data_IF_008017201487
#
_entry.id   IF_008017201487
#
_cell.length_a   1.000
_cell.length_b   1.000
_cell.length_c   1.000
_cell.angle_alpha   90.00
_cell.angle_beta   90.00
_cell.angle_gamma   90.00
#
_symmetry.space_group_name_H-M   'P 1'
#
loop_
_entity.id
_entity.type
_entity.pdbx_description
1 polymer ?
#
# COMPACT_ATOMS: atom_id res chain seq x y z
N UNK A 1 3.21 22.54 21.26
CA UNK A 1 4.79 21.51 21.61
C UNK A 1 3.84 20.37 22.22
N UNK A 2 4.56 19.18 22.12
CA UNK A 2 3.65 17.87 22.64
C UNK A 2 2.94 17.12 21.84
N UNK A 3 2.85 16.40 20.35
CA UNK A 3 3.39 14.95 20.81
C UNK A 3 3.07 14.05 21.09
N UNK A 4 1.14 13.67 20.26
CA UNK A 4 1.07 12.58 20.32
C UNK A 4 1.25 11.60 19.31
N UNK A 5 2.19 10.78 19.52
CA UNK A 5 2.75 9.62 18.30
C UNK A 5 1.67 8.46 18.66
N UNK A 6 1.66 7.49 17.47
CA UNK A 6 1.32 6.55 18.53
C UNK A 6 0.04 6.03 18.08
N UNK A 7 -0.20 5.17 17.00
CA UNK A 7 -2.01 4.05 16.82
C UNK A 7 -2.89 4.75 16.50
N UNK A 8 -3.05 4.52 14.85
CA UNK A 8 -4.29 4.39 14.52
C UNK A 8 -3.47 3.25 13.52
N UNK A 9 -3.54 2.21 14.29
CA UNK A 9 -3.15 0.47 13.74
C UNK A 9 -4.76 -0.36 14.35
N UNK A 10 -5.91 -0.45 13.30
CA UNK A 10 -6.69 -1.30 13.81
C UNK A 10 -7.99 -0.86 13.33
N UNK A 11 -7.86 0.04 12.30
CA UNK A 11 -8.92 1.27 11.34
C UNK A 11 -9.12 0.79 10.29
N UNK A 12 -10.39 1.18 9.39
CA UNK A 12 -9.99 1.50 8.08
C UNK A 12 -9.63 2.71 7.37
N UNK A 13 -8.98 2.98 6.38
CA UNK A 13 -8.45 3.62 6.14
C UNK A 13 -9.65 4.71 5.61
N UNK A 14 -9.26 5.93 6.85
CA UNK A 14 -10.55 7.42 6.23
C UNK A 14 -11.01 7.75 4.43
N UNK A 15 -9.31 8.05 4.16
CA UNK A 15 -9.66 8.52 2.94
C UNK A 15 -8.54 7.42 2.02
N UNK A 16 -8.73 7.62 0.63
CA UNK A 16 -8.22 7.45 -0.74
C UNK A 16 -6.86 7.64 -0.23
N UNK A 17 -6.78 8.62 0.20
CA UNK A 17 -5.03 9.32 -0.08
C UNK A 17 -4.35 8.47 1.56
N UNK A 18 -5.54 8.11 2.12
CA UNK A 18 -4.77 7.18 3.80
C UNK A 18 -4.37 5.92 3.44
N UNK A 19 -5.32 5.37 2.20
CA UNK A 19 -4.84 4.06 1.65
C UNK A 19 -3.36 4.12 0.52
N UNK A 20 -3.68 5.02 -0.17
CA UNK A 20 -2.35 5.24 -0.75
C UNK A 20 -1.01 5.15 -0.66
N UNK A 21 -1.19 5.77 0.96
CA UNK A 21 -0.13 5.95 2.00
C UNK A 21 0.62 5.01 2.63
N UNK A 22 -0.24 4.30 2.59
CA UNK A 22 0.09 2.71 3.11
C UNK A 22 0.61 2.07 1.90
N UNK A 23 0.03 2.01 0.54
CA UNK A 23 0.85 1.25 -0.40
C UNK A 23 2.33 2.10 -0.68
N UNK A 24 2.35 3.37 -0.58
CA UNK A 24 3.30 3.23 -0.59
C UNK A 24 4.29 3.91 0.40
N UNK A 25 4.10 2.91 1.66
CA UNK A 25 5.15 2.64 2.59
C UNK A 25 5.53 1.16 2.03
N UNK A 26 4.61 0.53 1.87
CA UNK A 26 5.13 -1.09 1.27
C UNK A 26 6.28 -0.27 0.04
N UNK A 27 5.90 0.05 -0.67
CA UNK A 27 6.64 0.18 -1.84
C UNK A 27 7.92 0.90 -1.48
N UNK A 28 8.16 1.92 -0.67
CA UNK A 28 9.38 2.21 -0.14
C UNK A 28 10.13 1.46 0.88
N UNK A 29 9.53 0.50 1.47
CA UNK A 29 10.03 -0.38 2.59
C UNK A 29 10.77 -1.40 1.97
N UNK A 30 9.68 -1.75 0.80
CA UNK A 30 11.18 -3.17 -0.63
C UNK A 30 11.96 -2.49 -1.34
N UNK A 31 11.94 -0.77 -1.59
CA UNK A 31 13.10 -0.02 -1.67
C UNK A 31 14.25 -0.22 -0.94
N UNK A 32 14.32 0.22 0.05
CA UNK A 32 15.26 0.51 1.31
C UNK A 32 15.65 -1.09 1.81
N UNK A 33 14.56 -1.92 1.89
CA UNK A 33 15.17 -2.87 3.03
C UNK A 33 14.48 -4.41 2.26
N UNK A 34 15.17 -5.14 3.52
CA UNK A 34 14.56 -6.61 3.12
C UNK A 34 13.02 -7.16 2.85
N UNK A 35 12.75 -8.28 2.34
CA UNK A 35 11.27 -8.11 1.85
C UNK A 35 10.45 -8.14 3.37
N UNK A 36 11.24 -8.62 4.41
CA UNK A 36 10.13 -8.06 5.93
C UNK A 36 9.87 -6.86 6.36
N UNK A 37 10.55 -5.97 5.87
CA UNK A 37 10.44 -4.48 5.61
C UNK A 37 9.30 -3.96 5.20
N UNK A 38 7.83 -4.69 4.80
CA UNK A 38 6.96 -4.57 4.66
C UNK A 38 5.80 -5.00 4.76
N UNK A 39 6.48 -6.20 5.43
CA UNK A 39 4.66 -7.20 6.26
C UNK A 39 4.03 -6.54 6.73
N UNK A 40 4.36 -5.56 7.70
CA UNK A 40 3.14 -5.01 8.60
C UNK A 40 2.22 -4.24 7.65
N UNK A 41 2.88 -3.27 6.74
CA UNK A 41 1.74 -2.68 5.79
C UNK A 41 0.92 -3.32 4.81
N UNK A 42 1.74 -4.52 4.29
CA UNK A 42 0.84 -5.19 3.59
C UNK A 42 -0.18 -6.67 4.42
N UNK A 43 0.34 -6.46 5.96
CA UNK A 43 -1.04 -7.27 6.78
C UNK A 43 -1.83 -6.77 7.00
N UNK A 44 -1.69 -5.05 7.07
CA UNK A 44 -2.63 -4.26 7.20
C UNK A 44 -3.51 -3.52 5.74
N UNK A 45 -2.91 -3.61 4.51
CA UNK A 45 -3.97 -4.06 3.23
C UNK A 45 -4.29 -5.07 3.01
N UNK A 46 -3.88 -6.31 3.41
CA UNK A 46 -4.86 -7.30 3.36
C UNK A 46 -5.80 -7.32 4.19
N UNK A 47 -5.90 -6.96 5.20
CA UNK A 47 -6.88 -6.45 6.03
C UNK A 47 -7.86 -5.75 5.85
N UNK A 48 -7.27 -4.78 5.10
CA UNK A 48 -8.82 -3.86 4.46
C UNK A 48 -9.37 -4.15 2.96
N UNK A 49 -8.65 -4.98 2.37
CA UNK A 49 -8.75 -5.92 0.82
C UNK A 49 -9.33 -7.33 1.21
N UNK A 50 -9.39 -7.73 2.56
CA UNK A 50 -9.77 -8.94 2.78
C UNK A 50 -11.32 -9.13 3.58
N UNK A 51 -11.89 -7.82 3.78
CA UNK A 51 -12.93 -8.03 4.81
C UNK A 51 -14.22 -6.50 3.64
N UNK A 52 -14.92 -7.27 3.25
CA UNK A 52 -15.84 -6.74 2.39
C UNK A 52 -16.93 -5.48 3.65
N UNK A 53 -17.13 -5.63 4.39
CA UNK A 53 -17.36 -4.51 5.49
C UNK A 53 -16.54 -3.20 5.55
N UNK A 54 -15.22 -3.23 5.34
CA UNK A 54 -14.77 -2.05 5.06
C UNK A 54 -14.84 -1.11 4.45
N UNK A 55 -15.45 -0.28 4.19
CA UNK A 55 -15.43 1.02 3.35
C UNK A 55 -14.53 2.49 3.57
N UNK A 56 -14.29 3.62 3.25
CA UNK A 56 -13.53 4.18 3.06
C UNK A 56 -14.78 5.09 3.89
N UNK A 57 -14.47 6.24 4.96
CA UNK A 57 -15.38 7.30 5.43
C UNK A 57 -16.43 7.71 4.66
N UNK A 58 -16.15 8.09 3.45
CA UNK A 58 -16.58 8.33 2.43
C UNK A 58 -17.82 7.42 1.96
N UNK A 59 -17.95 6.34 2.24
CA UNK A 59 -18.36 4.80 1.75
C UNK A 59 -18.35 3.66 0.60
N UNK A 60 -17.03 4.47 0.30
CA UNK A 60 -16.03 4.09 -1.11
C UNK A 60 -15.83 2.23 -0.97
N UNK A 61 -16.42 1.15 -1.35
CA UNK A 61 -15.57 -0.10 -1.12
C UNK A 61 -14.00 -0.01 -1.08
N UNK A 62 -13.21 -0.70 -0.26
CA UNK A 62 -12.04 -0.98 -0.58
C UNK A 62 -12.12 -2.27 -1.24
N UNK A 63 -11.32 -1.74 -2.49
CA UNK A 63 -11.25 -3.26 -3.64
C UNK A 63 -10.21 -3.07 -4.09
N UNK A 64 -9.77 -4.47 -5.07
CA UNK A 64 -8.57 -4.78 -5.92
C UNK A 64 -8.52 -3.26 -6.81
N UNK A 65 -9.39 -2.54 -7.39
CA UNK A 65 -9.62 -1.80 -7.94
C UNK A 65 -8.76 -0.59 -7.49
N UNK A 66 -9.16 -0.09 -6.60
CA UNK A 66 -8.30 0.93 -5.39
C UNK A 66 -7.25 0.63 -5.34
N UNK A 67 -6.58 -0.53 -4.77
CA UNK A 67 -5.43 -0.88 -4.95
C UNK A 67 -4.20 -0.62 -6.15
N UNK A 68 -4.98 -1.17 -7.00
CA UNK A 68 -4.34 -0.70 -8.44
C UNK A 68 -4.12 0.62 -8.84
N UNK A 69 -4.84 1.58 -8.55
CA UNK A 69 -5.25 3.04 -8.88
C UNK A 69 -3.97 3.19 -7.46
N UNK A 70 -3.59 3.07 -6.54
CA UNK A 70 -3.15 3.46 -5.51
C UNK A 70 -1.44 3.19 -5.87
N UNK A 71 -1.52 1.59 -6.49
CA UNK A 71 0.24 1.61 -6.94
C UNK A 71 0.57 2.77 -8.25
N UNK A 72 -0.58 2.48 -9.04
CA UNK A 72 -0.36 3.58 -10.20
C UNK A 72 0.22 4.91 -9.80
N UNK A 73 -0.74 5.78 -8.98
CA UNK A 73 -0.56 6.84 -8.03
C UNK A 73 1.02 7.01 -7.13
N UNK A 74 1.40 5.85 -6.59
CA UNK A 74 2.69 5.73 -6.56
C UNK A 74 3.66 6.22 -7.01
N UNK A 75 3.41 5.03 -8.59
CA UNK A 75 4.69 5.13 -9.34
C UNK A 75 4.73 6.39 -10.55
N UNK A 76 3.49 7.10 -10.54
CA UNK A 76 3.11 8.52 -11.15
C UNK A 76 4.13 9.38 -10.37
N UNK A 77 3.67 9.49 -9.41
CA UNK A 77 4.82 10.48 -7.88
C UNK A 77 6.22 10.36 -8.23
N UNK A 78 6.64 8.98 -7.51
CA UNK A 78 7.94 9.05 -7.78
C UNK A 78 8.92 8.75 -8.96
N UNK A 79 8.09 7.97 -10.03
CA UNK A 79 8.88 8.00 -11.49
C UNK A 79 9.62 9.32 -11.74
N UNK A 80 9.15 10.44 -11.53
CA UNK A 80 9.96 11.94 -12.30
C UNK A 80 11.12 11.83 -11.74
N UNK A 81 10.57 11.82 -10.24
CA UNK A 81 12.39 11.85 -9.26
C UNK A 81 13.11 10.86 -8.99
N UNK A 82 12.73 9.94 -9.79
CA UNK A 82 13.49 8.23 -9.65
C UNK A 82 14.13 8.36 -11.13
N UNK A 83 15.71 8.57 -10.95
CA UNK A 83 16.16 8.61 -12.27
C UNK A 83 16.21 6.93 -12.46
N UNK A 84 17.18 6.26 -13.72
CA UNK A 84 16.78 4.76 -14.35
C UNK A 84 16.95 3.69 -13.47
N UNK A 85 17.77 3.64 -12.57
CA UNK A 85 17.82 2.54 -11.64
C UNK A 85 16.95 2.99 -10.39
N UNK A 86 16.46 3.89 -9.90
CA UNK A 86 15.21 4.21 -8.84
C UNK A 86 14.08 3.59 -9.53
N UNK A 87 13.87 4.16 -10.75
CA UNK A 87 12.26 3.71 -11.54
C UNK A 87 12.17 1.63 -12.06
N UNK A 88 13.62 1.66 -12.14
CA UNK A 88 13.87 -0.37 -11.89
C UNK A 88 13.48 -0.60 -10.55
N UNK A 89 13.98 -0.07 -9.71
CA UNK A 89 13.98 -0.48 -8.30
C UNK A 89 12.24 -0.19 -7.98
N UNK A 90 11.89 0.80 -8.13
CA UNK A 90 10.24 1.58 -7.82
C UNK A 90 8.90 0.22 -8.58
N UNK A 91 9.34 -0.05 -9.94
CA UNK A 91 8.55 -0.98 -10.17
C UNK A 91 8.96 -2.17 -10.16
N UNK A 92 10.16 -3.04 -9.85
CA UNK A 92 10.09 -4.17 -8.97
C UNK A 92 9.53 -4.04 -7.77
N UNK A 93 10.09 -3.21 -6.76
CA UNK A 93 9.14 -3.32 -5.38
C UNK A 93 7.06 -2.96 -5.71
N UNK A 94 6.64 -2.49 -6.33
CA UNK A 94 5.38 -2.17 -6.85
C UNK A 94 5.06 -3.49 -7.27
N UNK A 95 5.60 -4.29 -8.33
CA UNK A 95 5.08 -5.42 -8.47
C UNK A 95 5.25 -6.74 -7.58
N UNK A 96 6.19 -6.57 -6.28
CA UNK A 96 6.23 -7.61 -5.77
C UNK A 96 5.18 -7.38 -4.19
N UNK A 97 4.60 -6.08 -3.85
CA UNK A 97 4.17 -5.66 -3.10
C UNK A 97 2.25 -6.16 -3.82
N UNK A 98 1.81 -5.91 -5.14
CA UNK A 98 0.91 -6.53 -5.75
C UNK A 98 0.90 -7.89 -5.60
N UNK A 99 1.82 -8.64 -6.14
CA UNK A 99 1.97 -10.42 -5.90
C UNK A 99 1.98 -10.50 -5.01
N UNK A 100 2.27 -9.96 -4.01
CA UNK A 100 2.23 -10.65 -2.83
C UNK A 100 0.39 -10.31 -1.82
N UNK A 101 -0.26 -9.20 -2.27
CA UNK A 101 -1.35 -8.94 -1.89
C UNK A 101 -2.08 -10.22 -2.71
N UNK A 102 -2.47 -10.34 -4.22
CA UNK A 102 -3.34 -10.98 -5.36
C UNK A 102 -2.80 -12.78 -4.60
N UNK A 103 -1.60 -12.95 -4.45
CA UNK A 103 -1.04 -14.45 -4.29
C UNK A 103 -2.20 -15.07 -3.21
N UNK A 104 -2.70 -14.52 -2.41
CA UNK A 104 -3.64 -14.89 -1.55
C UNK A 104 -5.29 -15.08 -1.77
N UNK A 105 -5.71 -14.39 -2.72
CA UNK A 105 -6.43 -14.21 -3.45
C UNK A 105 -6.92 -15.52 -4.87
N UNK A 106 -5.80 -16.09 -4.83
CA UNK A 106 -5.91 -17.14 -6.20
C UNK A 106 -5.45 -18.51 -5.28
N UNK A 107 -6.17 -18.75 -4.13
CA UNK A 107 -6.39 -20.20 -3.56
C UNK A 107 -7.70 -20.26 -3.43
N UNK A 108 -8.18 -21.34 -4.20
CA UNK A 108 -9.80 -22.14 -4.86
C UNK A 108 -10.09 -22.61 -3.11
#
# INVERSE_FOLDING_TARGET
MNTDNRTASNGAPATRSDFAACVDRCVHALIDGPQSAALDEQAQLRHWLGDEAITLADGSPIDYALFDDAILSVQERVAPTAGVQGLSQLLRASRQVAETIYARNRLP
#
